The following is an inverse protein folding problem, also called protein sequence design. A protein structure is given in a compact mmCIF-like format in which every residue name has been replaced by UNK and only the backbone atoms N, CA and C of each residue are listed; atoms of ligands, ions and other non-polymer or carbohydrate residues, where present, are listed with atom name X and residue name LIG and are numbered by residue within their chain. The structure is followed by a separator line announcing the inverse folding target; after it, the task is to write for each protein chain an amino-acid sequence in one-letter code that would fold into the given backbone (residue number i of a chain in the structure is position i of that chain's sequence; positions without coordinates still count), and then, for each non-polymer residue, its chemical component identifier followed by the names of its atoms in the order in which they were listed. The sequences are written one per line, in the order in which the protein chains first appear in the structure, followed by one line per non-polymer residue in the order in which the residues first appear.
data_IF_891437832453
#
_entry.id   IF_891437832453
#
_cell.length_a   1.000
_cell.length_b   1.000
_cell.length_c   1.000
_cell.angle_alpha   90.00
_cell.angle_beta   90.00
_cell.angle_gamma   90.00
#
_symmetry.space_group_name_H-M   'P 1'
#
loop_
_entity.id
_entity.type
_entity.pdbx_description
1 polymer ?
#
# COMPACT_ATOMS: atom_id res chain seq x y z
N UNK A 1 13.85 13.55 0.58
CA UNK A 1 13.77 14.11 1.25
C UNK A 1 14.45 15.59 1.66
N UNK A 2 15.52 16.19 0.99
CA UNK A 2 16.10 17.24 1.26
C UNK A 2 15.39 18.50 0.12
N UNK A 3 14.49 17.93 -0.60
CA UNK A 3 13.69 19.08 -1.76
C UNK A 3 12.65 19.27 -1.18
N UNK A 4 12.43 18.53 0.27
CA UNK A 4 10.84 18.70 0.15
C UNK A 4 10.37 20.27 1.04
N UNK A 5 9.62 21.12 1.22
CA UNK A 5 9.03 22.22 2.21
C UNK A 5 8.06 22.12 3.41
N UNK A 6 6.89 20.87 2.45
CA UNK A 6 5.82 20.88 3.47
C UNK A 6 6.07 20.37 4.94
N UNK A 7 5.06 20.52 5.97
CA UNK A 7 4.95 20.23 6.88
C UNK A 7 4.51 18.87 7.46
N UNK A 8 4.30 17.94 5.96
CA UNK A 8 4.76 16.57 5.70
C UNK A 8 4.83 16.36 5.00
N UNK A 9 5.33 14.44 4.56
CA UNK A 9 6.21 14.43 3.48
C UNK A 9 5.12 12.80 3.24
N UNK A 10 4.24 12.84 1.73
CA UNK A 10 3.74 12.48 1.25
C UNK A 10 4.97 11.14 0.44
N UNK A 11 4.76 9.91 0.62
CA UNK A 11 5.23 8.81 -0.28
C UNK A 11 4.33 8.01 -1.36
N UNK A 12 4.95 8.09 -2.21
CA UNK A 12 3.78 8.05 -3.47
C UNK A 12 4.40 6.73 -4.52
N UNK A 13 3.98 5.92 -5.04
CA UNK A 13 4.45 4.66 -6.22
C UNK A 13 4.08 5.91 -7.27
N UNK A 14 4.58 5.55 -8.12
CA UNK A 14 4.19 6.24 -9.60
C UNK A 14 3.39 5.13 -10.58
N UNK A 15 3.09 4.10 -10.06
CA UNK A 15 2.18 2.81 -11.09
C UNK A 15 1.20 2.45 -10.97
N UNK A 16 0.74 3.67 -10.24
CA UNK A 16 -1.07 3.71 -10.09
C UNK A 16 -2.04 2.77 -9.24
N UNK A 17 -1.01 2.33 -8.17
CA UNK A 17 -1.93 1.26 -7.56
C UNK A 17 -2.65 1.75 -6.61
N UNK A 18 -2.57 3.37 -6.02
CA UNK A 18 -3.25 3.86 -5.20
C UNK A 18 -4.05 4.82 -5.69
N UNK A 19 -5.04 4.92 -4.81
CA UNK A 19 -6.38 5.51 -5.68
C UNK A 19 -6.45 7.28 -4.89
N UNK A 20 -6.41 8.75 -5.65
CA UNK A 20 -6.23 9.66 -4.49
C UNK A 20 -7.26 10.01 -3.19
N UNK A 21 -8.63 8.85 -3.41
CA UNK A 21 -9.12 8.54 -2.02
C UNK A 21 -8.56 8.04 -0.87
N UNK A 22 -7.73 7.06 -1.27
CA UNK A 22 -7.00 6.30 -0.14
C UNK A 22 -6.10 7.18 0.61
N UNK A 23 -5.53 8.42 -0.18
CA UNK A 23 -4.49 9.45 0.93
C UNK A 23 -5.67 10.07 1.71
N UNK A 24 -6.70 9.97 1.87
CA UNK A 24 -7.21 10.51 2.73
C UNK A 24 -7.61 9.42 4.57
N UNK A 25 -7.34 8.27 3.99
CA UNK A 25 -7.12 7.21 4.85
C UNK A 25 -5.54 7.35 5.67
N UNK A 26 -5.01 7.79 4.97
CA UNK A 26 -3.25 8.07 5.66
C UNK A 26 -3.30 8.58 6.27
N UNK A 27 -3.90 10.09 6.14
CA UNK A 27 -3.98 11.73 6.31
C UNK A 27 -4.72 11.42 8.16
N UNK A 28 -5.92 10.78 8.07
CA UNK A 28 -6.97 10.62 9.21
C UNK A 28 -5.60 9.55 10.17
N UNK A 29 -5.05 8.71 9.94
CA UNK A 29 -4.47 7.76 10.39
C UNK A 29 -3.18 8.78 11.27
N UNK A 30 -2.45 9.36 10.20
CA UNK A 30 -1.50 10.61 10.95
C UNK A 30 -2.26 12.14 11.60
N UNK A 31 -3.32 12.25 11.71
CA UNK A 31 -4.12 13.29 12.27
C UNK A 31 -4.61 12.86 13.48
N UNK A 32 -4.93 11.55 13.82
CA UNK A 32 -4.89 10.48 14.76
C UNK A 32 -4.08 10.39 16.05
N UNK A 33 -2.85 10.16 15.25
CA UNK A 33 -1.87 10.27 16.30
C UNK A 33 -0.67 11.71 16.67
N UNK A 34 -0.80 12.34 15.43
CA UNK A 34 -0.28 14.08 16.17
C UNK A 34 -1.40 14.58 16.70
N UNK A 35 -2.89 14.16 16.93
CA UNK A 35 -3.57 15.12 16.93
C UNK A 35 -4.05 16.43 17.03
N UNK A 36 -2.94 16.80 15.93
CA UNK A 36 -3.41 18.56 15.81
C UNK A 36 -3.30 18.62 14.02
N UNK A 37 -3.87 19.80 13.28
CA UNK A 37 -3.65 19.80 11.79
C UNK A 37 -2.41 20.36 11.23
N UNK A 38 -2.11 19.77 10.47
CA UNK A 38 -0.57 20.16 10.03
C UNK A 38 -0.78 21.45 8.57
N UNK A 39 -1.44 21.92 8.78
CA UNK A 39 -2.04 22.43 7.99
C UNK A 39 -2.02 23.97 8.51
N UNK A 40 -2.67 23.84 9.55
CA UNK A 40 -2.75 25.30 10.64
C UNK A 40 -2.41 25.37 11.48
N UNK A 41 -1.58 24.48 11.86
CA UNK A 41 -0.24 24.67 13.12
C UNK A 41 0.83 23.82 12.61
N UNK A 42 1.42 24.05 11.74
CA UNK A 42 2.51 23.30 11.08
C UNK A 42 3.60 23.49 12.44
N UNK A 43 4.38 24.41 13.01
CA UNK A 43 5.19 24.64 14.61
C UNK A 43 4.70 23.26 15.23
N UNK A 44 3.68 23.07 15.52
CA UNK A 44 3.44 21.87 16.34
C UNK A 44 3.61 20.47 15.96
N UNK A 45 3.87 20.23 14.85
CA UNK A 45 3.62 19.25 13.87
C UNK A 45 5.36 18.83 13.67
N UNK A 46 6.29 19.67 13.98
CA UNK A 46 7.96 19.93 14.12
C UNK A 46 8.25 19.06 14.81
N UNK A 47 7.43 18.97 15.83
CA UNK A 47 8.02 18.93 17.69
C UNK A 47 7.35 17.14 17.97
N UNK A 48 7.11 16.69 16.89
CA UNK A 48 5.72 15.25 16.53
C UNK A 48 6.86 14.48 15.79
N UNK A 49 6.84 13.33 16.28
CA UNK A 49 7.36 11.96 14.99
C UNK A 49 6.46 11.02 14.80
N UNK A 50 6.06 10.78 13.88
CA UNK A 50 4.77 10.16 13.56
C UNK A 50 4.79 9.98 11.71
N UNK A 51 4.36 8.12 11.88
CA UNK A 51 4.31 8.05 10.53
C UNK A 51 3.02 6.79 10.66
N UNK A 52 1.96 7.61 9.30
CA UNK A 52 1.04 6.56 8.72
C UNK A 52 1.25 5.66 7.37
N UNK A 53 0.78 4.59 7.72
CA UNK A 53 1.04 3.57 6.09
C UNK A 53 0.01 2.72 6.19
N UNK A 54 -0.52 3.30 4.60
CA UNK A 54 -1.87 2.36 3.96
C UNK A 54 -1.52 1.33 3.62
N UNK A 55 -2.43 0.39 4.85
CA UNK A 55 -1.95 -1.25 3.94
C UNK A 55 -3.24 -1.59 3.23
N UNK A 56 -2.72 -2.21 2.19
CA UNK A 56 -3.49 -3.25 1.27
C UNK A 56 -3.15 -4.71 1.49
N UNK A 57 -2.92 -5.36 2.89
CA UNK A 57 -2.97 -6.81 3.34
C UNK A 57 -4.71 -6.93 3.22
N UNK A 58 -5.55 -6.16 3.53
CA UNK A 58 -6.78 -6.58 3.27
C UNK A 58 -7.58 -7.35 1.89
N UNK A 59 -7.03 -6.34 0.77
CA UNK A 59 -7.03 -6.45 -0.46
C UNK A 59 -6.43 -7.89 -0.91
N UNK A 60 -5.66 -8.27 -0.42
CA UNK A 60 -4.87 -10.09 -0.47
C UNK A 60 -6.58 -10.85 -0.30
N UNK A 61 -6.85 -10.85 0.91
CA UNK A 61 -7.77 -11.87 1.31
C UNK A 61 -9.27 -11.52 0.61
N UNK A 62 -9.72 -10.31 -0.55
CA UNK A 62 -10.36 -10.24 -1.14
C UNK A 62 -10.27 -11.04 -2.38
N UNK A 63 -8.71 -10.96 -2.93
CA UNK A 63 -8.34 -11.12 -3.93
C UNK A 63 -7.99 -12.54 -4.41
N UNK A 64 -7.82 -13.33 -3.13
CA UNK A 64 -8.10 -14.26 -3.08
C UNK A 64 -9.27 -15.11 -2.75
N UNK A 65 -10.36 -14.14 -2.17
CA UNK A 65 -11.89 -15.25 -2.09
C UNK A 65 -12.35 -15.11 -4.09
N UNK A 66 -11.51 -13.55 -4.24
CA UNK A 66 -12.32 -13.42 -5.81
C UNK A 66 -11.32 -14.09 -7.15
N UNK A 67 -10.54 -15.03 -7.05
CA UNK A 67 -9.94 -15.94 -7.29
C UNK A 67 -10.90 -16.91 -8.15
N UNK A 68 -11.10 -16.94 -9.25
CA UNK A 68 -11.21 -17.58 -10.16
C UNK A 68 -11.19 -18.99 -10.18
N UNK A 69 -12.13 -20.02 -9.91
CA UNK A 69 -11.32 -21.30 -9.94
C UNK A 69 -10.19 -21.89 -11.19
N UNK A 70 -10.63 -21.20 -12.63
CA UNK A 70 -10.37 -21.30 -13.72
C UNK A 70 -8.40 -21.03 -13.38
N UNK A 71 -8.29 -19.66 -13.23
CA UNK A 71 -7.02 -19.30 -12.77
C UNK A 71 -6.30 -20.37 -11.78
N UNK A 72 -6.64 -20.68 -10.83
CA UNK A 72 -6.01 -21.77 -9.75
C UNK A 72 -5.86 -23.13 -10.68
N UNK A 73 -6.81 -23.67 -11.29
CA UNK A 73 -6.20 -24.47 -12.13
C UNK A 73 -5.00 -23.99 -13.10
N UNK A 74 -5.05 -23.40 -13.28
CA UNK A 74 -4.13 -22.82 -14.93
C UNK A 74 -2.81 -22.52 -14.42
N UNK A 75 -2.41 -22.18 -13.37
CA UNK A 75 -1.44 -21.76 -12.49
C UNK A 75 -0.93 -23.19 -11.79
N UNK A 76 -1.64 -23.78 -11.30
CA UNK A 76 -1.21 -24.99 -10.79
C UNK A 76 -0.56 -26.09 -12.13
N UNK A 77 -1.51 -26.25 -13.14
CA UNK A 77 -1.32 -26.85 -14.50
C UNK A 77 -0.03 -26.37 -14.98
N UNK A 78 -0.29 -25.38 -15.23
CA UNK A 78 1.39 -24.83 -15.80
C UNK A 78 2.51 -25.06 -15.19
N UNK A 79 2.59 -25.18 -14.19
CA UNK A 79 3.86 -25.16 -12.48
C UNK A 79 3.75 -26.90 -12.81
N UNK A 80 3.06 -27.38 -12.80
CA UNK A 80 3.63 -28.88 -12.84
C UNK A 80 3.80 -29.46 -14.43
N UNK A 81 3.35 -28.63 -15.77
CA UNK A 81 4.06 -28.93 -16.89
C UNK A 81 5.79 -28.36 -16.83
N UNK A 82 5.44 -27.38 -16.64
CA UNK A 82 7.26 -26.63 -16.49
C UNK A 82 7.96 -27.66 -15.47
N UNK A 83 7.25 -28.00 -14.68
CA UNK A 83 8.29 -28.78 -13.31
C UNK A 83 8.68 -30.57 -14.14
N UNK A 84 7.25 -31.07 -14.52
CA UNK A 84 7.41 -32.18 -15.34
C UNK A 84 8.42 -32.07 -16.94
N UNK A 85 8.56 -30.85 -17.51
CA UNK A 85 9.01 -30.98 -19.16
C UNK A 85 10.71 -30.43 -18.80
N UNK A 86 10.41 -29.32 -17.69
CA UNK A 86 11.91 -28.53 -17.82
C UNK A 86 12.53 -28.67 -16.36
N UNK A 87 11.95 -29.35 -15.57
CA UNK A 87 13.08 -29.55 -14.32
C UNK A 87 13.51 -30.98 -13.91
N UNK A 88 11.95 -31.98 -14.57
CA UNK A 88 12.79 -33.63 -14.19
C UNK A 88 12.85 -34.55 -15.57
N UNK A 89 13.86 -33.60 -16.67
CA UNK A 89 14.46 -34.23 -17.81
C UNK A 89 16.07 -34.08 -17.11
#
# INVERSE_FOLDING_TARGET
MQSARGSVLLFADADGATTFADITKVEDGLFSLVNCDYQKDPSKVEEKLAISMGSRAHLEEEAVASRSFFRTILMHGFHFLVWLFAVRV
#
